data_IF_906766381145
#
_entry.id   IF_906766381145
#
_cell.length_a   1.000
_cell.length_b   1.000
_cell.length_c   1.000
_cell.angle_alpha   90.00
_cell.angle_beta   90.00
_cell.angle_gamma   90.00
#
_symmetry.space_group_name_H-M   'P 1'
#
loop_
_entity.id
_entity.type
_entity.pdbx_description
1 polymer ?
#
# COMPACT_ATOMS: atom_id res chain seq x y z
N UNK A 1 -9.06 30.47 -6.07
CA UNK A 1 -10.33 29.59 -4.88
C UNK A 1 -9.79 30.58 -3.14
N UNK A 2 -11.09 30.58 -2.93
CA UNK A 2 -11.05 30.69 -1.22
C UNK A 2 -9.67 30.19 -0.58
N UNK A 3 -9.66 30.23 0.99
CA UNK A 3 -8.22 29.93 1.76
C UNK A 3 -9.34 28.74 2.22
N UNK A 4 -8.42 27.59 2.06
CA UNK A 4 -8.55 26.14 2.28
C UNK A 4 -9.57 25.20 1.11
N UNK A 5 -10.00 25.93 -0.07
CA UNK A 5 -10.45 25.31 -0.84
C UNK A 5 -9.57 24.94 -2.07
N UNK A 6 -9.79 23.76 -2.15
CA UNK A 6 -8.62 23.65 -3.75
C UNK A 6 -7.38 24.00 -3.69
N UNK A 7 -6.60 23.97 -4.61
CA UNK A 7 -5.51 24.58 -4.47
C UNK A 7 -5.08 25.60 -3.23
N UNK A 8 -5.86 26.43 -3.00
CA UNK A 8 -5.80 27.42 -1.86
C UNK A 8 -5.55 26.93 -0.40
N UNK A 9 -5.28 25.63 -0.27
CA UNK A 9 -5.23 25.75 1.23
C UNK A 9 -5.58 24.18 1.67
N UNK A 10 -6.69 23.82 0.45
CA UNK A 10 -7.60 22.50 0.59
C UNK A 10 -6.75 21.80 0.74
N UNK A 11 -6.69 19.96 1.26
CA UNK A 11 -6.42 19.15 0.64
C UNK A 11 -6.40 18.24 -0.43
N UNK A 12 -5.62 18.75 -1.56
CA UNK A 12 -5.71 17.62 -2.81
C UNK A 12 -5.18 16.34 -2.49
N UNK A 13 -5.74 15.07 -2.61
CA UNK A 13 -6.49 13.97 -2.23
C UNK A 13 -5.09 13.50 -3.42
N UNK A 14 -5.28 13.69 -4.21
CA UNK A 14 -3.57 13.29 -5.62
C UNK A 14 -2.17 13.29 -5.32
N UNK A 15 -1.80 14.70 -4.18
CA UNK A 15 -0.69 14.94 -3.77
C UNK A 15 -0.17 14.20 -2.54
N UNK A 16 -1.37 14.42 -1.85
CA UNK A 16 -1.67 13.55 -0.22
C UNK A 16 -1.12 12.00 -0.65
N UNK A 17 -1.88 11.21 -1.72
CA UNK A 17 -1.15 10.13 -1.76
C UNK A 17 0.27 10.00 -2.36
N UNK A 18 0.74 10.83 -2.48
CA UNK A 18 2.31 11.24 -2.83
C UNK A 18 3.01 10.75 -1.55
N UNK A 19 2.95 11.46 -0.22
CA UNK A 19 2.88 11.70 0.92
C UNK A 19 2.93 10.38 1.21
N UNK A 20 1.74 9.77 0.85
CA UNK A 20 1.64 8.17 1.54
C UNK A 20 2.67 7.26 1.78
N UNK A 21 2.57 7.54 -0.16
CA UNK A 21 4.14 6.42 -0.79
C UNK A 21 5.40 6.87 0.01
N UNK A 22 5.51 8.06 0.05
CA UNK A 22 7.05 8.39 0.21
C UNK A 22 7.14 8.47 1.78
N UNK A 23 6.35 8.29 2.65
CA UNK A 23 6.44 7.70 3.55
C UNK A 23 6.35 6.20 4.37
N UNK A 24 5.92 5.58 3.14
CA UNK A 24 5.91 3.86 2.89
C UNK A 24 7.43 3.76 3.12
N UNK A 25 7.90 4.21 1.22
CA UNK A 25 9.12 4.33 0.82
C UNK A 25 10.80 4.09 1.97
N UNK A 26 10.01 5.30 2.89
CA UNK A 26 11.07 5.88 4.15
C UNK A 26 10.66 4.87 5.32
N UNK A 27 9.80 3.57 5.13
CA UNK A 27 9.59 2.91 6.14
C UNK A 27 9.02 3.34 7.53
N UNK A 28 8.31 4.41 7.16
CA UNK A 28 7.19 4.86 8.14
C UNK A 28 6.11 4.42 7.91
N UNK A 29 5.85 2.69 8.26
CA UNK A 29 5.14 1.85 7.47
C UNK A 29 3.59 2.76 8.43
N UNK A 30 3.71 2.56 9.68
CA UNK A 30 2.63 3.01 10.64
C UNK A 30 1.93 4.11 10.20
N UNK A 31 1.80 5.09 9.91
CA UNK A 31 2.24 6.28 9.48
C UNK A 31 1.09 6.77 8.41
N UNK A 32 2.39 5.85 7.12
CA UNK A 32 1.52 5.70 5.50
C UNK A 32 0.27 4.95 5.73
N UNK A 33 -0.04 4.07 6.64
CA UNK A 33 -1.14 3.02 6.54
C UNK A 33 -2.29 4.27 7.54
N UNK A 34 -2.04 4.77 8.74
CA UNK A 34 -2.83 5.84 9.32
C UNK A 34 -3.24 7.16 8.17
N UNK A 35 -2.20 7.67 7.30
CA UNK A 35 -2.59 8.41 6.53
C UNK A 35 -3.33 8.23 5.05
N UNK A 36 -3.26 6.32 4.82
CA UNK A 36 -4.15 6.54 3.56
C UNK A 36 -5.59 5.84 4.37
N UNK A 37 -5.92 5.16 4.98
CA UNK A 37 -6.80 5.20 6.09
C UNK A 37 -8.02 6.67 6.08
N UNK A 38 -6.80 7.52 6.10
CA UNK A 38 -7.86 9.25 6.50
C UNK A 38 -8.56 9.72 5.49
N UNK A 39 -7.41 9.11 4.13
CA UNK A 39 -7.94 9.56 3.04
C UNK A 39 -8.59 8.76 1.83
N UNK A 40 -9.01 7.27 2.56
CA UNK A 40 -10.08 6.60 2.41
C UNK A 40 -11.71 7.24 2.13
N UNK A 41 -12.36 7.19 1.08
CA UNK A 41 -13.75 7.75 1.79
C UNK A 41 -14.37 6.76 2.39
N UNK A 42 -14.54 5.49 2.11
CA UNK A 42 -15.12 4.68 3.36
C UNK A 42 -14.83 5.03 5.12
N UNK A 43 -13.46 5.15 5.35
CA UNK A 43 -13.06 5.74 6.49
C UNK A 43 -13.59 7.24 6.78
N UNK A 44 -13.80 7.93 6.01
CA UNK A 44 -14.33 8.86 6.23
C UNK A 44 -15.73 9.05 6.58
N UNK A 45 -16.49 8.19 6.14
CA UNK A 45 -17.65 8.32 6.19
C UNK A 45 -18.94 6.98 6.91
N UNK A 46 -17.86 6.64 8.34
CA UNK A 46 -17.99 5.37 8.72
C UNK A 46 -19.76 5.94 9.88
N UNK A 47 -19.82 7.08 9.84
CA UNK A 47 -21.09 7.42 10.68
C UNK A 47 -21.91 8.17 9.90
N UNK A 48 -23.16 8.16 10.61
CA UNK A 48 -24.16 9.36 9.25
C UNK A 48 -23.64 10.78 9.60
N UNK A 49 -23.20 11.49 10.92
CA UNK A 49 -22.52 12.91 11.16
C UNK A 49 -21.87 12.83 9.96
N UNK A 50 -20.58 12.17 9.79
CA UNK A 50 -19.29 11.87 9.13
C UNK A 50 -19.46 11.95 7.59
N UNK A 51 -20.80 11.43 7.17
CA UNK A 51 -21.53 11.45 5.65
C UNK A 51 -21.83 12.72 5.63
N UNK A 52 -23.18 13.29 6.56
CA UNK A 52 -22.97 14.69 6.71
C UNK A 52 -21.94 15.62 6.31
N UNK A 53 -20.94 16.11 7.07
CA UNK A 53 -19.77 16.42 6.89
C UNK A 53 -19.35 16.31 5.36
N UNK A 54 -18.79 15.23 5.05
CA UNK A 54 -17.96 14.86 3.44
C UNK A 54 -19.25 15.16 2.70
N UNK A 55 -20.09 15.14 2.55
CA UNK A 55 -21.08 15.73 1.42
C UNK A 55 -20.68 15.13 0.03
N UNK A 56 -20.09 13.71 0.20
CA UNK A 56 -20.05 13.13 -1.18
C UNK A 56 -20.38 11.81 -1.17
N UNK A 57 -20.13 10.82 -2.03
CA UNK A 57 -20.38 9.47 -2.24
C UNK A 57 -19.52 8.58 -1.25
N UNK A 58 -20.08 7.54 -0.10
CA UNK A 58 -18.81 6.98 0.47
C UNK A 58 -18.03 6.06 0.18
N UNK A 59 -18.37 5.91 -1.04
CA UNK A 59 -17.29 4.69 -2.10
C UNK A 59 -16.45 5.14 -3.20
N UNK A 60 -16.63 6.61 -3.43
CA UNK A 60 -15.70 7.11 -4.63
C UNK A 60 -14.64 8.27 -4.07
N UNK A 61 -13.41 8.24 -4.49
CA UNK A 61 -12.31 8.96 -4.07
C UNK A 61 -12.84 10.60 -4.27
N UNK A 62 -12.36 11.28 -3.28
CA UNK A 62 -12.59 12.86 -3.70
C UNK A 62 -10.99 13.24 -4.11
N UNK A 63 -11.44 13.97 -5.21
CA UNK A 63 -10.30 15.17 -5.51
C UNK A 63 -9.46 15.96 -4.61
N UNK A 64 -10.44 16.29 -3.60
CA UNK A 64 -10.23 17.42 -2.79
C UNK A 64 -10.81 17.36 -1.42
N UNK A 65 -10.40 17.53 -0.60
CA UNK A 65 -11.06 18.26 0.94
C UNK A 65 -10.87 19.16 1.06
N UNK A 66 -11.60 19.92 1.21
CA UNK A 66 -11.92 21.42 1.99
C UNK A 66 -11.28 21.75 3.75
N UNK A 67 -10.43 22.56 4.07
CA UNK A 67 -9.69 22.52 5.06
C UNK A 67 -9.99 24.10 5.70
N UNK A 68 -10.31 24.79 5.49
CA UNK A 68 -11.18 26.31 6.35
C UNK A 68 -12.90 25.95 6.54
N UNK A 69 -12.68 26.46 7.44
CA UNK A 69 -13.99 26.83 8.12
C UNK A 69 -15.51 27.37 7.24
N UNK A 70 -16.56 27.45 6.78
CA UNK A 70 -17.40 26.25 7.77
C UNK A 70 -17.29 25.37 7.18
N UNK A 71 -16.37 24.47 6.16
CA UNK A 71 -16.37 23.51 5.37
C UNK A 71 -14.80 22.61 5.65
N UNK A 72 -14.59 22.44 6.17
CA UNK A 72 -13.65 21.35 7.01
C UNK A 72 -14.03 20.30 7.05
N UNK A 73 -13.59 19.16 5.96
CA UNK A 73 -14.12 17.81 5.99
C UNK A 73 -14.79 17.55 4.71
N UNK A 74 -15.45 18.69 4.07
CA UNK A 74 -16.59 18.07 2.91
C UNK A 74 -15.58 17.83 2.39
N UNK A 75 -15.64 16.72 1.39
CA UNK A 75 -15.26 16.78 -0.38
C UNK A 75 -15.90 17.48 -0.74
N UNK A 76 -14.57 17.69 -2.57
CA UNK A 76 -14.98 18.26 -3.40
C UNK A 76 -14.23 17.22 -4.62
N UNK A 77 -15.36 17.77 -5.70
CA UNK A 77 -15.24 16.95 -6.64
C UNK A 77 -14.80 15.59 -7.29
N UNK A 78 -16.04 14.47 -6.90
CA UNK A 78 -15.73 12.80 -7.22
C UNK A 78 -15.59 12.45 -8.35
N UNK A 79 -15.72 10.81 -8.80
CA UNK A 79 -15.66 10.08 -10.25
C UNK A 79 -14.24 10.58 -10.54
N UNK A 80 -14.55 11.81 -11.40
CA UNK A 80 -13.49 11.69 -12.86
C UNK A 80 -12.11 12.85 -11.76
N UNK A 81 -11.37 11.69 -11.84
CA UNK A 81 -9.86 12.72 -10.54
C UNK A 81 -8.95 11.18 -10.46
N UNK A 82 -7.92 11.41 -11.06
CA UNK A 82 -6.57 10.91 -11.23
C UNK A 82 -6.09 10.28 -9.40
N UNK A 83 -6.68 10.82 -8.62
CA UNK A 83 -7.16 9.85 -7.10
C UNK A 83 -7.20 9.07 -6.71
N UNK A 84 -7.90 8.52 -8.20
CA UNK A 84 -9.03 7.13 -7.65
C UNK A 84 -7.35 5.93 -8.29
N UNK A 85 -6.73 6.56 -9.10
CA UNK A 85 -5.31 5.67 -10.03
C UNK A 85 -4.62 5.83 -9.11
N UNK A 86 -4.14 6.73 -8.40
CA UNK A 86 -3.38 7.25 -7.05
C UNK A 86 -3.10 6.56 -6.39
N UNK A 87 -4.53 5.93 -5.18
CA UNK A 87 -5.37 5.44 -4.45
C UNK A 87 -4.48 4.07 -4.28
N UNK A 88 -5.33 3.31 -5.74
CA UNK A 88 -5.21 2.41 -6.04
C UNK A 88 -3.70 2.05 -5.78
N UNK A 89 -2.17 2.22 -7.53
CA UNK A 89 -1.45 2.60 -6.84
C UNK A 89 -0.60 2.48 -5.68
N UNK A 90 -0.48 3.53 -4.92
CA UNK A 90 0.13 3.79 -3.84
C UNK A 90 -0.31 2.29 -2.47
N UNK A 91 -1.55 2.03 -2.53
CA UNK A 91 -2.11 0.78 -1.88
C UNK A 91 -0.82 -0.61 -2.22
N UNK A 92 -1.61 -1.00 -3.53
CA UNK A 92 -0.67 -2.08 -3.85
C UNK A 92 0.49 -2.01 -4.19
N UNK A 93 1.38 -0.81 -4.52
CA UNK A 93 2.61 -0.66 -4.98
C UNK A 93 3.66 -0.38 -3.74
N UNK A 94 2.66 0.63 -2.95
CA UNK A 94 3.36 1.28 -2.17
C UNK A 94 3.80 0.82 -0.75
N UNK A 95 2.19 0.25 -0.35
CA UNK A 95 1.72 -0.51 1.14
C UNK A 95 2.17 -1.90 0.93
N UNK A 96 1.52 -2.27 0.33
CA UNK A 96 1.25 -4.18 0.07
C UNK A 96 2.38 -4.25 -1.03
N UNK A 97 3.27 -3.60 -1.64
CA UNK A 97 4.39 -3.43 -1.80
C UNK A 97 4.98 -4.48 -3.47
N UNK A 98 3.71 -4.52 -4.17
CA UNK A 98 3.79 -5.27 -4.92
C UNK A 98 3.92 -4.99 -6.82
N UNK A 99 4.77 -5.36 -7.16
CA UNK A 99 5.08 -4.69 -8.52
C UNK A 99 5.88 -5.35 -9.39
N UNK A 100 4.85 -5.60 -10.77
CA UNK A 100 5.51 -6.09 -11.93
C UNK A 100 6.65 -6.03 -12.47
N UNK A 101 7.77 -6.52 -12.65
CA UNK A 101 9.59 -6.15 -12.93
C UNK A 101 9.16 -6.77 -14.41
N UNK A 102 9.76 -5.96 -15.27
CA UNK A 102 10.14 -6.67 -16.76
C UNK A 102 9.01 -7.24 -17.50
N UNK A 103 7.54 -7.40 -17.06
CA UNK A 103 6.56 -8.03 -17.16
C UNK A 103 6.70 -9.94 -17.23
N UNK A 104 7.71 -10.20 -16.38
CA UNK A 104 8.03 -11.67 -16.25
C UNK A 104 8.77 -12.02 -14.34
N UNK A 105 8.43 -11.06 -13.82
CA UNK A 105 8.78 -11.05 -11.69
C UNK A 105 7.51 -10.62 -11.32
N UNK A 106 7.06 -11.12 -10.51
CA UNK A 106 6.48 -10.21 -9.39
C UNK A 106 7.47 -10.24 -8.38
N UNK A 107 7.37 -8.61 -7.95
CA UNK A 107 8.21 -8.15 -7.02
C UNK A 107 7.64 -8.04 -5.64
N UNK A 108 7.32 -8.34 -4.62
CA UNK A 108 6.54 -7.79 -2.92
C UNK A 108 7.59 -7.53 -1.84
N UNK A 109 7.55 -6.12 -1.97
CA UNK A 109 8.32 -5.50 -1.23
C UNK A 109 7.64 -4.91 0.26
N UNK A 110 6.55 -5.74 1.02
CA UNK A 110 5.40 -5.39 2.00
C UNK A 110 6.10 -4.24 2.76
N UNK A 111 5.65 -2.85 2.98
CA UNK A 111 5.56 -2.05 3.95
C UNK A 111 4.03 -1.76 4.76
N UNK A 112 3.86 -2.99 4.81
CA UNK A 112 2.79 -2.46 5.53
C UNK A 112 2.24 -2.38 7.30
N UNK A 113 1.84 -1.87 8.42
CA UNK A 113 2.45 -1.20 9.71
C UNK A 113 2.67 -2.75 10.96
N UNK A 114 3.39 -2.75 11.69
CA UNK A 114 3.37 -3.79 12.50
C UNK A 114 2.43 -4.90 13.19
N UNK A 115 1.08 -4.14 13.51
CA UNK A 115 -0.19 -4.36 14.08
C UNK A 115 -0.78 -5.74 12.58
N UNK A 116 -0.63 -5.29 11.43
CA UNK A 116 -0.99 -6.37 10.57
C UNK A 116 -0.12 -7.86 10.70
N UNK A 117 -1.02 -8.73 11.04
CA UNK A 117 -0.57 -9.76 10.88
C UNK A 117 -0.06 -10.53 9.55
N UNK A 118 -0.46 -9.95 8.73
CA UNK A 118 -0.78 -10.56 6.89
C UNK A 118 -1.21 -9.77 6.42
N UNK A 119 -1.37 -10.23 5.14
CA UNK A 119 -2.76 -10.19 4.24
C UNK A 119 -2.39 -11.02 2.99
N UNK A 120 -3.34 -11.33 2.29
CA UNK A 120 -3.53 -12.13 0.75
C UNK A 120 -3.91 -11.38 -0.29
N UNK A 121 -3.25 -11.92 -1.21
CA UNK A 121 -3.70 -11.32 -2.93
C UNK A 121 -3.76 -12.44 -3.59
N UNK A 122 -4.71 -12.20 -3.93
CA UNK A 122 -4.64 -13.33 -5.78
C UNK A 122 -4.60 -12.46 -6.65
N UNK A 123 -3.65 -12.41 -7.33
CA UNK A 123 -3.16 -11.70 -9.15
C UNK A 123 -2.86 -13.05 -9.84
N UNK A 124 -4.18 -12.59 -11.10
CA UNK A 124 -4.10 -13.25 -12.55
C UNK A 124 -3.55 -12.64 -13.45
N UNK A 125 -2.35 -13.15 -14.02
CA UNK A 125 -1.81 -13.01 -15.43
C UNK A 125 -2.87 -11.83 -16.21
N UNK A 126 -2.50 -10.74 -17.00
CA UNK A 126 -3.29 -10.48 -17.95
C UNK A 126 -3.90 -11.07 -19.17
N UNK A 127 -3.14 -11.97 -19.40
CA UNK A 127 -3.38 -12.86 -20.33
C UNK A 127 -4.30 -14.11 -19.68
N UNK A 128 -4.41 -14.50 -18.50
CA UNK A 128 -5.61 -14.86 -17.61
C UNK A 128 -4.88 -16.99 -17.29
N UNK A 129 -3.44 -16.93 -18.17
CA UNK A 129 -3.50 -18.42 -17.85
C UNK A 129 -3.20 -18.59 -16.20
N UNK A 130 -2.24 -18.14 -16.13
CA UNK A 130 -1.59 -18.93 -14.49
C UNK A 130 -2.36 -17.44 -13.42
N UNK A 131 -2.56 -17.82 -12.15
CA UNK A 131 -3.07 -17.28 -10.82
C UNK A 131 -2.36 -17.64 -9.86
N UNK A 132 -1.54 -16.39 -9.38
CA UNK A 132 -0.77 -16.43 -7.64
C UNK A 132 -2.10 -16.21 -6.41
N UNK A 133 -1.68 -17.07 -5.85
CA UNK A 133 -2.74 -17.05 -4.41
C UNK A 133 -1.01 -16.66 -3.27
N UNK A 134 -1.03 -15.55 -3.22
CA UNK A 134 -0.32 -15.19 -2.45
C UNK A 134 -0.19 -14.83 -0.97
N UNK A 135 -0.03 -15.28 0.11
CA UNK A 135 -0.20 -14.94 1.34
C UNK A 135 0.95 -14.10 2.16
N UNK A 136 0.64 -13.39 2.41
CA UNK A 136 2.18 -12.56 3.25
C UNK A 136 1.39 -12.57 4.91
N UNK A 137 2.78 -12.92 5.68
CA UNK A 137 2.55 -12.91 7.21
C UNK A 137 3.88 -12.48 8.16
N UNK A 138 3.43 -12.06 9.55
CA UNK A 138 4.53 -11.75 9.97
C UNK A 138 4.72 -12.53 11.30
N UNK A 139 5.96 -12.89 11.05
CA UNK A 139 6.39 -13.96 12.01
C UNK A 139 6.78 -13.70 13.27
N UNK A 140 6.77 -12.22 13.61
CA UNK A 140 7.25 -12.09 15.37
C UNK A 140 6.13 -10.51 15.29
N UNK A 141 5.13 -10.32 14.79
CA UNK A 141 4.36 -8.97 14.50
C UNK A 141 5.41 -7.55 14.62
N UNK A 142 6.18 -8.21 13.53
CA UNK A 142 7.11 -6.90 12.90
C UNK A 142 6.95 -7.73 11.39
N UNK A 143 7.51 -6.57 10.43
CA UNK A 143 7.12 -6.51 8.89
C UNK A 143 7.71 -5.74 8.36
N UNK A 144 9.51 -5.25 8.92
CA UNK A 144 10.64 -4.82 8.40
C UNK A 144 10.95 -4.98 7.00
N UNK A 145 11.20 -6.39 6.78
CA UNK A 145 11.69 -6.66 5.53
C UNK A 145 11.19 -8.55 5.30
N UNK A 146 11.56 -9.14 4.38
CA UNK A 146 10.95 -10.43 3.62
C UNK A 146 12.07 -10.69 4.37
N UNK A 147 12.01 -11.97 4.99
CA UNK A 147 12.80 -13.39 5.58
C UNK A 147 12.85 -14.33 4.69
N UNK A 148 12.07 -15.07 4.03
CA UNK A 148 11.22 -15.80 3.58
C UNK A 148 10.42 -15.82 2.60
N UNK A 149 10.27 -16.80 1.55
CA UNK A 149 9.43 -16.46 0.21
C UNK A 149 9.69 -18.07 -0.30
N UNK A 150 8.42 -18.76 -0.57
CA UNK A 150 8.10 -19.97 -0.57
C UNK A 150 7.09 -19.78 -1.94
N UNK A 151 7.24 -20.54 -2.66
CA UNK A 151 6.80 -20.90 -4.28
C UNK A 151 6.32 -22.38 -4.37
N UNK A 152 5.36 -22.63 -4.19
CA UNK A 152 4.83 -24.04 -4.61
C UNK A 152 5.33 -25.35 -3.57
N UNK A 153 5.75 -24.28 -2.91
CA UNK A 153 6.32 -25.59 -0.98
C UNK A 153 8.00 -25.33 -2.01
N UNK A 154 8.49 -24.92 -2.58
CA UNK A 154 9.66 -24.59 -3.12
C UNK A 154 10.22 -22.85 -2.51
N UNK A 155 12.00 -23.01 -1.87
CA UNK A 155 12.23 -21.71 -1.58
C UNK A 155 12.49 -20.53 -3.03
N UNK A 156 12.06 -19.55 -2.99
CA UNK A 156 12.07 -18.39 -3.86
C UNK A 156 12.99 -17.74 -3.17
N UNK A 157 13.30 -16.67 -4.35
CA UNK A 157 14.56 -16.05 -4.14
C UNK A 157 14.11 -14.40 -3.00
N UNK A 158 14.73 -13.72 -2.97
CA UNK A 158 14.54 -12.25 -2.10
C UNK A 158 15.64 -11.71 -2.99
N UNK A 159 15.49 -10.52 -3.54
CA UNK A 159 16.83 -9.40 -3.98
C UNK A 159 17.75 -8.65 -2.78
N UNK A 160 18.57 -8.32 -3.20
CA UNK A 160 19.39 -7.46 -2.67
C UNK A 160 19.06 -6.54 -2.23
N UNK A 161 17.92 -5.59 -2.39
CA UNK A 161 16.91 -4.53 -2.14
C UNK A 161 16.05 -5.39 -0.98
N UNK A 162 16.08 -6.59 -0.65
CA UNK A 162 14.98 -7.08 0.43
C UNK A 162 13.50 -7.34 -0.31
N UNK A 163 13.69 -7.75 -1.47
CA UNK A 163 12.44 -7.73 -2.37
C UNK A 163 12.18 -9.46 -2.35
N UNK A 164 10.82 -10.06 -1.87
CA UNK A 164 10.38 -11.36 -2.52
C UNK A 164 10.54 -11.29 -4.39
N UNK A 165 10.89 -12.37 -4.89
CA UNK A 165 11.08 -12.29 -6.33
C UNK A 165 10.32 -13.81 -6.61
N UNK A 166 8.80 -13.40 -7.64
CA UNK A 166 8.38 -14.18 -7.68
C UNK A 166 8.01 -14.61 -9.10
N UNK A 167 8.60 -15.68 -10.14
CA UNK A 167 8.65 -15.53 -11.51
C UNK A 167 7.70 -16.21 -11.75
N UNK A 168 7.60 -15.32 -13.23
CA UNK A 168 5.94 -16.04 -13.68
C UNK A 168 6.24 -16.63 -14.28
N UNK A 169 5.04 -18.04 -14.05
CA UNK A 169 4.83 -19.11 -15.14
C UNK A 169 3.83 -18.62 -15.76
N UNK A 170 3.88 -18.98 -17.51
CA UNK A 170 2.83 -19.13 -18.23
C UNK A 170 2.65 -20.65 -18.61
N UNK A 171 1.74 -21.23 -17.35
CA UNK A 171 1.77 -23.11 -17.19
C UNK A 171 -0.35 -23.12 -17.22
N UNK A 172 -0.59 -22.10 -16.88
CA UNK A 172 -2.50 -22.43 -16.38
C UNK A 172 -2.65 -22.37 -15.04
N UNK A 173 -1.75 -22.68 -14.54
CA UNK A 173 -1.60 -23.28 -13.07
C UNK A 173 -1.99 -21.99 -11.87
N UNK A 174 -2.24 -22.89 -11.29
CA UNK A 174 -2.72 -21.89 -9.61
C UNK A 174 -1.09 -21.93 -8.72
N UNK A 175 -0.38 -20.83 -8.73
CA UNK A 175 0.70 -21.01 -7.83
C UNK A 175 0.34 -20.29 -6.12
N UNK A 176 0.88 -21.16 -5.12
CA UNK A 176 0.90 -20.61 -3.78
C UNK A 176 2.49 -20.05 -3.57
N UNK A 177 2.40 -19.20 -3.59
CA UNK A 177 3.29 -18.16 -2.22
C UNK A 177 3.24 -17.76 -1.14
N UNK A 178 4.10 -17.93 -0.73
CA UNK A 178 4.12 -17.67 0.98
C UNK A 178 5.36 -16.78 1.41
N UNK A 179 5.28 -15.50 2.14
CA UNK A 179 6.32 -14.44 2.04
C UNK A 179 6.30 -14.32 3.81
N UNK A 180 7.24 -14.32 4.31
CA UNK A 180 7.44 -13.96 5.68
C UNK A 180 8.37 -13.16 5.93
N UNK A 181 7.87 -12.45 6.67
CA UNK A 181 8.03 -10.91 7.59
C UNK A 181 8.62 -10.77 8.05
N UNK A 182 10.27 -10.18 8.66
CA UNK A 182 10.46 -10.25 9.99
C UNK A 182 11.27 -8.99 10.21
N UNK A 183 12.11 -8.53 11.57
CA UNK A 183 12.73 -7.55 11.96
C UNK A 183 14.19 -7.69 11.18
N UNK A 184 14.55 -6.12 10.59
CA UNK A 184 15.93 -5.93 10.30
C UNK A 184 16.85 -6.70 11.14
N UNK A 185 18.14 -7.38 11.10
CA UNK A 185 18.83 -7.45 11.93
C UNK A 185 19.62 -6.48 12.40
N UNK A 186 19.98 -6.48 13.68
CA UNK A 186 20.61 -4.88 14.08
C UNK A 186 22.20 -5.12 13.43
N UNK A 187 22.41 -3.77 12.83
CA UNK A 187 23.73 -3.48 12.13
C UNK A 187 24.66 -3.76 12.95
N UNK A 188 25.39 -4.68 12.36
CA UNK A 188 26.66 -5.50 13.28
C UNK A 188 27.41 -3.74 12.91
N UNK A 189 28.13 -3.64 14.00
CA UNK A 189 29.38 -2.75 14.12
C UNK A 189 30.17 -3.10 13.32
N UNK A 190 31.09 -3.20 12.82
CA UNK A 190 32.55 -3.07 12.43
C UNK A 190 33.16 -3.54 14.06
N UNK A 191 33.47 -4.53 14.56
CA UNK A 191 34.26 -4.64 15.95
C UNK A 191 35.35 -3.62 15.88
N UNK A 192 35.13 -2.43 16.73
CA UNK A 192 37.04 -1.26 16.85
C UNK A 192 38.01 -2.61 17.24
N UNK A 193 39.05 -2.60 16.52
CA UNK A 193 39.74 -3.43 16.75
C UNK A 193 41.04 -2.64 18.22
N UNK A 194 40.67 -4.01 18.94
CA UNK A 194 41.49 -3.75 20.35
C UNK A 194 42.88 -3.16 20.63
#
# INVERSE_FOLDING_TARGET
YVAGVRENGGQYTHAALWVVRALAELGRRDRAAQLLEMLSPISRTLTPEAVARYRLEPFVVAADVYGAPPHVGRGGWSWYTGSAGWLLRVMLESILGLELVEGHTLRLRPRIPDAWPGFSLRYRLPDGEAVYQIEVCTTNGRAERVAAVEIDDAPGRIDDGGAACVPLFRDGNIHQVVVKLDLNPPFETPGEPS
#
